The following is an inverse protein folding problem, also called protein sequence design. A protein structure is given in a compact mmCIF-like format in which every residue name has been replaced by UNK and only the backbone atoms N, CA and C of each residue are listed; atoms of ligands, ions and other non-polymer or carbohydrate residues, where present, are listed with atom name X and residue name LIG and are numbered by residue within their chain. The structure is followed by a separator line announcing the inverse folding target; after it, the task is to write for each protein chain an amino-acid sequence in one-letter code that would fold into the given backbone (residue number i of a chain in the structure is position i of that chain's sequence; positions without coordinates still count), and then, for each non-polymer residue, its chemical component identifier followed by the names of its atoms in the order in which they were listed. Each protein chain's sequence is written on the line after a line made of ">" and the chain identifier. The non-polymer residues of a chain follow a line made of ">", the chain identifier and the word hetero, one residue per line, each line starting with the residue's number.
data_IF_414406191427
#
_entry.id   IF_414406191427
#
_cell.length_a   1.000
_cell.length_b   1.000
_cell.length_c   1.000
_cell.angle_alpha   90.00
_cell.angle_beta   90.00
_cell.angle_gamma   90.00
#
_symmetry.space_group_name_H-M   'P 1'
#
loop_
_entity.id
_entity.type
_entity.pdbx_description
1 polymer ?
#
# COMPACT_ATOMS: atom_id res chain seq x y z
N UNK A 1 14.19 -4.50 22.66
CA UNK A 1 14.90 -3.10 22.13
C UNK A 1 13.81 -2.10 22.94
N UNK A 2 13.63 -1.79 24.56
CA UNK A 2 13.50 -0.37 25.11
C UNK A 2 15.10 0.24 24.91
N UNK A 3 15.46 0.82 23.87
CA UNK A 3 16.33 1.70 23.87
C UNK A 3 15.87 2.94 23.53
N UNK A 4 16.27 4.09 24.50
CA UNK A 4 16.40 5.42 24.57
C UNK A 4 16.72 5.60 23.12
N UNK A 5 15.78 5.71 21.92
CA UNK A 5 16.25 6.47 20.26
C UNK A 5 16.19 7.28 20.70
N UNK A 6 17.73 8.28 20.54
CA UNK A 6 18.08 9.76 20.38
C UNK A 6 17.59 10.02 18.95
N UNK A 7 15.88 10.81 18.81
CA UNK A 7 15.30 11.24 18.01
C UNK A 7 15.95 12.29 17.66
N UNK A 8 16.74 13.27 18.39
CA UNK A 8 17.29 14.36 17.79
C UNK A 8 18.57 14.17 16.83
N UNK A 9 19.11 12.70 17.05
CA UNK A 9 20.41 12.62 15.94
C UNK A 9 19.47 11.62 14.91
N UNK A 10 18.40 11.31 14.36
CA UNK A 10 18.08 10.37 13.58
C UNK A 10 17.87 10.78 11.91
N UNK A 11 18.54 10.17 11.45
CA UNK A 11 18.31 10.63 9.49
C UNK A 11 17.22 11.52 9.64
N UNK A 12 17.10 12.17 8.89
CA UNK A 12 15.76 13.05 8.53
C UNK A 12 14.68 11.93 8.09
N UNK A 13 14.96 10.95 7.04
CA UNK A 13 14.05 10.31 6.82
C UNK A 13 13.09 9.33 7.73
N UNK A 14 14.14 8.80 8.56
CA UNK A 14 13.75 8.07 9.97
C UNK A 14 13.10 9.06 11.17
N UNK A 15 12.95 10.38 10.93
CA UNK A 15 12.07 11.38 11.77
C UNK A 15 11.31 11.20 11.12
N UNK A 16 10.87 11.52 9.95
CA UNK A 16 9.61 11.72 9.19
C UNK A 16 9.31 9.98 9.81
N UNK A 17 9.23 8.95 9.32
CA UNK A 17 9.10 7.85 9.69
C UNK A 17 8.58 7.52 11.63
N UNK A 18 9.55 8.06 12.14
CA UNK A 18 9.00 7.95 13.86
C UNK A 18 7.93 9.12 13.80
N UNK A 19 7.46 9.84 13.50
CA UNK A 19 6.60 10.93 13.58
C UNK A 19 5.28 10.26 12.86
N UNK A 20 5.31 9.81 11.64
CA UNK A 20 4.37 9.07 10.88
C UNK A 20 3.61 7.84 11.74
N UNK A 21 4.81 7.02 12.49
CA UNK A 21 4.12 5.51 13.04
C UNK A 21 4.89 5.04 14.14
N UNK A 22 4.90 6.34 14.74
CA UNK A 22 5.79 6.43 16.08
C UNK A 22 7.79 5.32 16.20
N UNK A 23 8.05 5.49 17.11
CA UNK A 23 9.37 5.17 17.22
C UNK A 23 9.35 3.87 17.38
N UNK A 24 9.06 3.07 17.99
CA UNK A 24 8.81 1.38 17.61
C UNK A 24 8.61 1.09 16.00
N UNK A 25 7.54 1.38 15.54
CA UNK A 25 7.20 1.48 14.06
C UNK A 25 8.47 1.97 13.02
N UNK A 26 8.85 2.84 13.70
CA UNK A 26 10.32 3.27 13.00
C UNK A 26 11.44 2.29 13.13
N UNK A 27 11.42 2.04 14.31
CA UNK A 27 12.34 0.78 14.49
C UNK A 27 12.32 -0.93 13.86
N UNK A 28 10.90 -1.22 13.55
CA UNK A 28 10.92 -2.34 13.36
C UNK A 28 10.90 -2.24 11.07
N UNK A 29 10.64 -1.09 10.66
CA UNK A 29 11.09 -0.82 9.51
C UNK A 29 12.16 -0.34 9.47
N UNK A 30 13.46 -0.05 10.25
CA UNK A 30 14.77 0.14 10.24
C UNK A 30 15.29 -1.27 10.04
N UNK A 31 15.18 -2.11 10.74
CA UNK A 31 15.59 -3.72 11.09
C UNK A 31 15.09 -4.23 9.78
N UNK A 32 13.81 -4.17 9.19
CA UNK A 32 13.80 -5.16 8.03
C UNK A 32 14.09 -4.66 6.54
N UNK A 33 14.07 -3.21 6.73
CA UNK A 33 14.58 -2.76 5.32
C UNK A 33 16.12 -1.92 5.29
N UNK A 34 16.77 -2.25 6.42
CA UNK A 34 18.42 -1.32 6.17
C UNK A 34 19.14 -1.95 5.20
N UNK A 35 19.51 -1.06 4.68
CA UNK A 35 20.53 -1.58 3.04
C UNK A 35 19.75 -2.04 2.11
N UNK A 36 18.03 -2.28 1.93
CA UNK A 36 17.27 -2.41 0.38
C UNK A 36 17.63 -0.81 -0.14
N UNK A 37 17.00 -1.39 -1.40
CA UNK A 37 17.13 -0.12 -2.18
C UNK A 37 15.23 -0.59 -2.26
N UNK A 38 14.41 0.47 -1.55
CA UNK A 38 13.15 -0.03 -1.77
C UNK A 38 12.10 0.67 -2.89
N UNK A 39 11.58 0.89 -3.20
CA UNK A 39 10.69 1.66 -4.22
C UNK A 39 9.17 1.64 -3.86
N UNK A 40 8.07 2.62 -3.17
CA UNK A 40 6.68 2.29 -2.85
C UNK A 40 5.80 2.19 -3.53
N UNK A 41 5.11 1.06 -4.13
CA UNK A 41 4.38 1.22 -5.37
C UNK A 41 2.60 2.42 -4.55
N UNK A 42 2.68 3.16 -6.25
CA UNK A 42 1.14 3.97 -5.95
C UNK A 42 0.10 3.27 -5.51
N UNK A 43 0.28 2.04 -6.12
CA UNK A 43 -1.44 1.11 -5.84
C UNK A 43 -1.07 0.37 -4.43
N UNK A 44 -2.19 0.84 -3.95
CA UNK A 44 -1.95 0.32 -2.17
C UNK A 44 -2.66 -1.17 -2.37
N UNK A 45 -3.40 -1.68 -3.56
CA UNK A 45 -3.46 -3.57 -4.09
C UNK A 45 -2.87 -3.76 -5.34
N UNK A 46 -2.61 -4.48 -4.74
CA UNK A 46 -1.78 -5.78 -6.03
C UNK A 46 -2.86 -5.68 -7.21
N UNK A 47 -2.43 -5.86 -8.61
CA UNK A 47 -3.29 -5.54 -9.51
C UNK A 47 -4.00 -7.23 -10.36
N UNK A 48 -3.65 -7.94 -9.60
CA UNK A 48 -4.47 -9.32 -9.84
C UNK A 48 -4.69 -10.31 -8.99
N UNK A 49 -4.61 -10.09 -7.77
CA UNK A 49 -5.73 -10.25 -6.78
C UNK A 49 -6.83 -8.90 -6.46
N UNK A 50 -6.54 -7.76 -7.11
CA UNK A 50 -7.42 -6.96 -7.07
C UNK A 50 -8.72 -7.00 -8.51
N UNK A 51 -8.03 -7.72 -9.79
CA UNK A 51 -8.86 -8.15 -10.53
C UNK A 51 -9.29 -9.47 -10.10
N UNK A 52 -9.38 -10.10 -9.34
CA UNK A 52 -9.70 -11.54 -8.85
C UNK A 52 -11.38 -11.10 -8.04
N UNK A 53 -10.75 -9.87 -7.02
CA UNK A 53 -11.69 -9.73 -6.09
C UNK A 53 -13.01 -8.79 -6.76
N UNK A 54 -12.38 -8.27 -8.07
CA UNK A 54 -13.66 -7.31 -8.74
C UNK A 54 -14.31 -8.67 -9.44
N UNK A 55 -13.69 -9.08 -9.80
CA UNK A 55 -15.28 -9.97 -10.55
C UNK A 55 -16.02 -10.94 -9.40
N UNK A 56 -15.56 -11.46 -8.02
CA UNK A 56 -15.94 -12.15 -7.07
C UNK A 56 -17.11 -10.77 -6.89
N UNK A 57 -16.91 -9.79 -6.51
CA UNK A 57 -17.99 -8.87 -6.32
C UNK A 57 -18.56 -7.80 -7.03
N UNK A 58 -18.65 -7.93 -8.07
CA UNK A 58 -19.28 -7.64 -9.36
C UNK A 58 -20.59 -7.57 -9.05
N UNK A 59 -21.62 -6.63 -8.95
CA UNK A 59 -22.77 -7.54 -9.03
C UNK A 59 -23.89 -6.63 -10.10
N UNK A 60 -23.05 -6.01 -10.82
CA UNK A 60 -23.63 -5.82 -12.78
C UNK A 60 -23.70 -4.32 -12.44
N UNK A 61 -23.40 -3.31 -11.51
CA UNK A 61 -23.77 -1.81 -11.58
C UNK A 61 -22.53 -1.36 -10.37
N UNK A 62 -22.16 -2.22 -9.63
CA UNK A 62 -21.11 -1.32 -8.78
C UNK A 62 -19.88 -0.84 -9.29
N UNK A 63 -19.40 -0.84 -10.47
CA UNK A 63 -17.93 -0.65 -11.53
C UNK A 63 -16.78 0.63 -10.70
N UNK A 64 -17.92 1.60 -10.28
CA UNK A 64 -17.29 2.68 -9.87
C UNK A 64 -16.85 2.87 -8.32
N UNK A 65 -17.73 2.13 -7.58
CA UNK A 65 -17.23 1.68 -5.83
C UNK A 65 -15.98 0.31 -6.20
N UNK A 66 -15.96 -0.56 -6.85
CA UNK A 66 -15.32 -1.37 -7.02
C UNK A 66 -13.47 -0.51 -7.61
N UNK A 67 -13.81 0.59 -8.71
CA UNK A 67 -12.88 1.09 -8.84
C UNK A 67 -12.32 1.91 -7.98
N UNK A 68 -13.04 2.47 -6.97
CA UNK A 68 -12.42 3.54 -5.64
C UNK A 68 -11.70 2.89 -4.48
N UNK A 69 -12.31 1.76 -4.57
CA UNK A 69 -12.00 0.65 -3.44
C UNK A 69 -10.51 0.21 -3.82
N UNK A 70 -10.16 -0.27 -5.22
CA UNK A 70 -9.05 -0.72 -5.60
C UNK A 70 -8.21 0.36 -5.75
N UNK A 71 -8.48 1.65 -5.79
CA UNK A 71 -7.47 2.47 -6.32
C UNK A 71 -6.80 2.16 -7.84
N UNK A 72 -8.26 2.29 -8.56
CA UNK A 72 -7.84 1.58 -10.15
C UNK A 72 -9.55 2.38 -10.73
N UNK A 73 -9.02 3.05 -12.29
CA UNK A 73 -9.82 3.80 -13.00
C UNK A 73 -11.16 2.44 -12.85
N UNK A 74 -12.28 2.87 -12.94
CA UNK A 74 -13.55 2.45 -13.63
C UNK A 74 -13.22 1.54 -15.46
N UNK A 75 -12.59 2.14 -16.11
CA UNK A 75 -11.99 1.77 -17.67
C UNK A 75 -11.21 0.26 -17.20
N UNK A 76 -10.40 0.06 -16.47
CA UNK A 76 -9.93 -1.15 -16.06
C UNK A 76 -10.83 -1.97 -15.01
N UNK A 77 -11.17 -1.48 -14.35
CA UNK A 77 -12.75 -2.63 -13.99
C UNK A 77 -13.42 -2.94 -15.45
N UNK A 78 -13.44 -2.16 -15.78
CA UNK A 78 -15.07 -2.97 -16.83
C UNK A 78 -13.71 -3.62 -18.28
N UNK A 79 -12.53 -3.74 -18.17
CA UNK A 79 -11.83 -4.46 -18.74
C UNK A 79 -11.58 -5.93 -18.06
N UNK A 80 -11.23 -5.82 -16.96
CA UNK A 80 -11.27 -7.13 -15.82
C UNK A 80 -11.96 -7.66 -15.81
N UNK A 81 -13.68 -7.34 -16.13
CA UNK A 81 -15.00 -8.37 -16.37
C UNK A 81 -14.86 -8.43 -17.66
N UNK A 82 -14.44 -7.87 -18.93
CA UNK A 82 -14.38 -8.38 -19.99
C UNK A 82 -13.11 -9.22 -20.35
N UNK A 83 -12.08 -9.21 -19.93
CA UNK A 83 -11.37 -10.31 -20.33
C UNK A 83 -11.23 -11.50 -19.45
N UNK A 84 -11.93 -11.94 -18.52
CA UNK A 84 -12.73 -12.94 -17.45
C UNK A 84 -14.04 -13.62 -17.72
N UNK A 85 -14.53 -12.95 -18.71
CA UNK A 85 -15.86 -13.15 -19.39
C UNK A 85 -15.34 -14.51 -20.50
#
# INVERSE_FOLDING_TARGET
>A
MNENVDVEALHSFYRGISELIGVEGMLKVFEQYRGMQVTIPIHLYDRHLAADHVLQQYNGQNTYELANKYGYSQRWVVKVLKEKQ
#
